data_IF_506849878699
#
_entry.id   IF_506849878699
#
_cell.length_a   1.000
_cell.length_b   1.000
_cell.length_c   1.000
_cell.angle_alpha   90.00
_cell.angle_beta   90.00
_cell.angle_gamma   90.00
#
_symmetry.space_group_name_H-M   'P 1'
#
loop_
_entity.id
_entity.type
_entity.pdbx_description
1 polymer ?
#
# COMPACT_ATOMS: atom_id res chain seq x y z
N UNK A 1 10.59 -7.81 5.47
CA UNK A 1 10.12 -6.25 6.26
C UNK A 1 10.34 -5.63 4.97
N UNK A 2 11.22 -5.72 4.10
CA UNK A 2 11.71 -4.33 3.13
C UNK A 2 10.17 -4.30 2.46
N UNK A 3 9.48 -4.95 1.65
CA UNK A 3 8.33 -4.44 1.26
C UNK A 3 7.45 -3.50 1.63
N UNK A 4 7.28 -3.72 3.28
CA UNK A 4 6.48 -2.65 4.00
C UNK A 4 7.59 -1.41 3.86
N UNK A 5 8.56 -1.49 4.52
CA UNK A 5 8.95 -0.32 4.52
C UNK A 5 9.09 0.86 3.21
N UNK A 6 9.32 0.20 2.00
CA UNK A 6 9.05 0.51 0.48
C UNK A 6 7.60 1.10 0.20
N UNK A 7 6.75 0.31 1.00
CA UNK A 7 4.99 0.74 0.86
C UNK A 7 4.60 2.05 1.78
N UNK A 8 5.61 1.87 2.95
CA UNK A 8 5.32 3.38 3.40
C UNK A 8 6.17 4.49 3.07
N UNK A 9 7.07 4.11 2.33
CA UNK A 9 8.32 5.44 1.56
C UNK A 9 7.29 5.77 0.93
N UNK A 10 6.77 5.25 -0.54
CA UNK A 10 6.08 5.54 -1.28
C UNK A 10 4.63 6.20 -1.09
N UNK A 11 3.87 5.31 0.74
CA UNK A 11 2.85 6.40 0.53
C UNK A 11 3.05 7.41 1.09
N UNK A 12 3.96 7.78 1.61
CA UNK A 12 4.51 9.28 1.81
C UNK A 12 5.02 10.34 0.53
N UNK A 13 5.82 8.97 -0.55
CA UNK A 13 5.80 10.09 -1.09
C UNK A 13 4.73 10.31 -2.51
N UNK A 14 3.67 9.42 -2.19
CA UNK A 14 2.55 9.84 -3.10
C UNK A 14 1.51 11.13 -2.03
N UNK A 15 1.79 10.99 -0.53
CA UNK A 15 1.18 12.05 -0.11
C UNK A 15 1.80 13.57 -0.42
N UNK A 16 3.19 13.72 -0.81
CA UNK A 16 3.67 15.00 -0.75
C UNK A 16 3.17 15.61 -2.44
N UNK A 17 3.43 14.24 -3.69
CA UNK A 17 3.10 15.09 -4.38
C UNK A 17 1.81 14.96 -4.75
N UNK A 18 0.67 13.83 -4.93
CA UNK A 18 -0.42 13.78 -5.12
C UNK A 18 -1.71 13.43 -4.16
N UNK A 19 -2.03 14.50 -3.37
CA UNK A 19 -3.14 13.97 -2.06
C UNK A 19 -4.49 13.14 -2.90
N UNK A 20 -4.86 13.98 -3.84
CA UNK A 20 -6.09 13.25 -4.45
C UNK A 20 -6.33 11.69 -4.60
N UNK A 21 -5.45 11.65 -5.26
CA UNK A 21 -4.90 10.08 -5.79
C UNK A 21 -4.23 9.32 -4.63
N UNK A 22 -4.21 10.05 -4.22
CA UNK A 22 -3.27 9.11 -2.38
C UNK A 22 -5.01 8.75 -1.53
N UNK A 23 -5.81 9.56 -1.73
CA UNK A 23 -6.93 9.48 -1.08
C UNK A 23 -8.03 8.47 -1.92
N UNK A 24 -7.71 7.94 -2.91
CA UNK A 24 -8.53 7.12 -3.87
C UNK A 24 -7.91 5.87 -3.67
N UNK A 25 -6.35 5.96 -3.75
CA UNK A 25 -5.71 4.17 -3.12
C UNK A 25 -5.70 3.90 -1.66
N UNK A 26 -5.59 4.94 -0.89
CA UNK A 26 -6.08 4.99 0.31
C UNK A 26 -7.18 4.60 0.82
N UNK A 27 -8.67 4.87 -0.06
CA UNK A 27 -9.53 4.39 0.87
C UNK A 27 -9.85 2.52 -0.20
N UNK A 28 -9.03 2.76 -1.47
CA UNK A 28 -9.12 1.22 -1.67
C UNK A 28 -8.24 0.21 -0.93
N UNK A 29 -7.41 0.73 -0.45
CA UNK A 29 -6.39 -0.23 0.94
C UNK A 29 -7.45 -0.45 1.77
N UNK A 30 -7.91 0.68 2.39
CA UNK A 30 -8.58 0.15 3.42
C UNK A 30 -9.79 -0.32 3.48
N UNK A 31 -10.94 0.27 2.23
CA UNK A 31 -11.89 -0.77 2.43
C UNK A 31 -11.83 -1.76 2.02
N UNK A 32 -10.92 -2.30 1.35
CA UNK A 32 -10.73 -3.44 0.90
C UNK A 32 -9.08 -4.74 1.76
N UNK A 33 -9.13 -4.08 2.60
CA UNK A 33 -8.15 -4.60 3.81
C UNK A 33 -8.80 -4.70 4.77
N UNK A 34 -8.52 -3.29 5.66
CA UNK A 34 -8.86 -2.97 7.29
C UNK A 34 -10.32 -3.26 7.59
N UNK A 35 -11.08 -2.48 6.67
CA UNK A 35 -12.84 -2.51 6.99
C UNK A 35 -12.87 -4.14 6.69
N UNK A 36 -13.21 -5.01 5.91
CA UNK A 36 -12.93 -6.49 5.80
C UNK A 36 -12.45 -7.47 6.49
N UNK A 37 -10.84 -6.87 7.39
CA UNK A 37 -11.44 -7.41 8.94
C UNK A 37 -12.06 -7.38 10.00
N UNK A 38 -12.11 -6.26 10.36
CA UNK A 38 -13.44 -5.66 10.68
C UNK A 38 -14.76 -6.08 10.76
N UNK A 39 -14.96 -6.40 9.23
CA UNK A 39 -16.57 -6.82 8.92
C UNK A 39 -16.96 -7.98 9.23
N UNK A 40 -15.82 -8.45 8.43
CA UNK A 40 -15.91 -10.27 8.81
C UNK A 40 -15.62 -10.97 9.93
N UNK A 41 -15.36 -9.99 10.84
CA UNK A 41 -14.76 -10.55 11.93
C UNK A 41 -14.29 -12.28 12.22
N UNK A 42 -13.51 -12.87 10.94
CA UNK A 42 -12.96 -13.90 11.26
C UNK A 42 -12.52 -14.78 12.31
N UNK A 43 -13.05 -16.11 13.07
CA UNK A 43 -11.98 -16.53 14.08
C UNK A 43 -10.73 -16.67 13.82
N UNK A 44 -9.77 -16.72 14.70
CA UNK A 44 -8.35 -17.08 14.80
C UNK A 44 -7.67 -17.51 13.64
N UNK A 45 -8.25 -18.69 13.28
CA UNK A 45 -7.60 -19.92 12.69
C UNK A 45 -9.01 -20.35 11.20
N UNK A 46 -8.26 -19.49 10.50
CA UNK A 46 -9.73 -19.86 8.72
C UNK A 46 -8.51 -20.74 7.95
N UNK A 47 -9.01 -21.29 6.73
CA UNK A 47 -8.59 -21.66 5.58
C UNK A 47 -7.88 -20.93 4.76
N UNK A 48 -6.91 -21.07 4.32
CA UNK A 48 -5.95 -20.54 3.67
C UNK A 48 -6.77 -19.39 2.17
N UNK A 49 -7.67 -20.09 1.91
CA UNK A 49 -9.09 -19.79 0.53
C UNK A 49 -9.08 -17.87 1.46
N UNK A 50 -9.53 -17.93 2.85
CA UNK A 50 -10.45 -16.50 2.86
C UNK A 50 -9.04 -15.64 2.94
N UNK A 51 -7.90 -15.50 2.69
CA UNK A 51 -6.68 -14.79 2.64
C UNK A 51 -7.15 -14.42 0.95
N UNK A 52 -7.08 -14.91 0.18
CA UNK A 52 -7.54 -14.43 -1.13
C UNK A 52 -8.61 -12.92 -1.21
N UNK A 53 -9.59 -12.95 -0.07
CA UNK A 53 -10.24 -11.72 0.00
C UNK A 53 -9.64 -10.12 0.01
N UNK A 54 -8.54 -10.24 0.46
CA UNK A 54 -7.73 -9.38 0.66
C UNK A 54 -6.67 -8.64 -0.25
N UNK A 55 -6.67 -9.62 -1.61
CA UNK A 55 -5.57 -9.61 -2.99
C UNK A 55 -6.02 -7.64 -3.43
N UNK A 56 -7.34 -6.88 -3.19
CA UNK A 56 -7.65 -5.59 -3.43
C UNK A 56 -6.52 -4.71 -2.49
N UNK A 57 -6.80 -5.15 -1.71
CA UNK A 57 -5.44 -4.25 -0.11
C UNK A 57 -4.13 -4.19 -0.76
N UNK A 58 -3.84 -5.83 -1.45
CA UNK A 58 -2.21 -5.93 -1.33
C UNK A 58 -2.03 -5.54 -2.49
N UNK A 59 -2.86 -5.09 -3.98
CA UNK A 59 -2.30 -4.52 -4.98
C UNK A 59 -2.49 -2.87 -5.12
N UNK A 60 -3.17 -2.60 -4.00
CA UNK A 60 -3.31 -1.35 -3.50
C UNK A 60 -1.98 -0.66 -3.15
N UNK A 61 -1.37 -1.39 -1.99
CA UNK A 61 -0.01 -1.54 -1.30
C UNK A 61 1.09 -1.42 -2.64
N UNK A 62 0.74 -2.19 -3.39
CA UNK A 62 1.91 -2.75 -4.52
C UNK A 62 2.10 -0.99 -5.02
N UNK A 63 1.08 -0.59 -5.81
CA UNK A 63 1.45 1.03 -5.97
C UNK A 63 1.87 1.58 -4.96
N UNK A 64 2.19 1.34 -3.93
CA UNK A 64 3.15 2.27 -3.29
C UNK A 64 4.60 2.18 -2.91
N UNK A 65 4.82 0.78 -2.70
CA UNK A 65 5.92 0.18 -3.59
C UNK A 65 6.27 0.66 -4.70
N UNK A 66 5.87 0.79 -6.00
CA UNK A 66 5.93 1.27 -6.76
C UNK A 66 6.57 2.55 -6.86
N UNK A 67 5.37 3.77 -6.37
CA UNK A 67 6.03 5.25 -6.27
C UNK A 67 7.66 5.20 -5.42
N UNK A 68 7.73 4.44 -4.43
CA UNK A 68 8.87 4.32 -3.52
C UNK A 68 10.23 3.94 -4.64
N UNK A 69 10.00 3.55 -5.33
CA UNK A 69 11.16 2.90 -5.97
C UNK A 69 11.23 4.32 -7.12
N UNK A 70 10.32 5.37 -8.07
CA UNK A 70 10.12 6.16 -8.19
C UNK A 70 11.00 7.37 -7.58
N UNK A 71 10.69 7.69 -5.59
CA UNK A 71 11.04 8.27 -4.49
C UNK A 71 12.34 8.39 -4.69
N UNK A 72 13.10 7.23 -4.48
CA UNK A 72 14.46 6.78 -4.69
C UNK A 72 15.09 6.99 -5.51
N UNK A 73 15.14 6.63 -6.85
CA UNK A 73 15.16 6.99 -8.06
C UNK A 73 15.17 8.19 -8.48
N UNK A 74 14.93 9.16 -8.24
CA UNK A 74 14.68 10.92 -8.02
C UNK A 74 15.53 11.47 -6.82
N UNK A 75 15.81 10.56 -5.80
CA UNK A 75 16.67 11.21 -4.86
C UNK A 75 18.11 10.92 -5.05
N UNK A 76 18.33 10.08 -5.92
CA UNK A 76 19.63 9.67 -6.10
C UNK A 76 19.66 10.22 -7.11
N UNK A 77 18.91 10.61 -8.46
CA UNK A 77 19.31 11.56 -9.46
C UNK A 77 19.68 12.66 -8.79
N UNK A 78 19.19 13.37 -7.75
CA UNK A 78 19.45 14.64 -7.38
C UNK A 78 20.69 14.71 -6.55
N UNK A 79 20.74 13.96 -6.22
CA UNK A 79 22.42 13.16 -5.02
C UNK A 79 23.62 13.34 -5.91
N UNK A 80 23.51 12.86 -7.51
CA UNK A 80 24.43 12.76 -8.40
C UNK A 80 24.89 13.87 -9.44
N UNK A 81 24.02 14.56 -8.94
CA UNK A 81 23.99 15.64 -10.41
C UNK A 81 24.83 17.15 -9.32
#
# INVERSE_FOLDING_TARGET
MIPFILGLIGMFYQFIHDQKNLAVVGLLFILLGVALVIYLNGPPSEPRERDYIYAGSYYAFCFWIGFAVIAIAKTFEKLFK
#
